data_IF_449616052665
#
_entry.id   IF_449616052665
#
_cell.length_a   1.000
_cell.length_b   1.000
_cell.length_c   1.000
_cell.angle_alpha   90.00
_cell.angle_beta   90.00
_cell.angle_gamma   90.00
#
_symmetry.space_group_name_H-M   'P 1'
#
loop_
_entity.id
_entity.type
_entity.pdbx_description
1 polymer ?
#
# COMPACT_ATOMS: atom_id res chain seq x y z
N UNK A 1 -15.42 -6.93 2.98
CA UNK A 1 -14.77 -5.72 3.58
C UNK A 1 -15.72 -4.90 3.28
N UNK A 2 -16.93 -4.29 4.33
CA UNK A 2 -17.96 -3.17 4.35
C UNK A 2 -17.21 -1.79 4.55
N UNK A 3 -17.17 -1.23 3.14
CA UNK A 3 -16.98 0.19 3.49
C UNK A 3 -17.84 1.01 3.32
N UNK A 4 -17.63 1.92 4.03
CA UNK A 4 -18.62 3.41 4.80
C UNK A 4 -18.92 4.43 3.39
N UNK A 5 -19.66 4.90 4.18
CA UNK A 5 -19.93 5.86 2.30
C UNK A 5 -18.86 7.26 2.43
N UNK A 6 -18.14 7.83 3.94
CA UNK A 6 -17.53 8.51 4.26
C UNK A 6 -16.24 7.81 2.95
N UNK A 7 -15.73 6.81 3.71
CA UNK A 7 -14.55 5.89 2.95
C UNK A 7 -14.16 6.17 1.76
N UNK A 8 -15.01 5.66 0.66
CA UNK A 8 -16.27 6.46 -0.22
C UNK A 8 -15.27 7.33 -0.75
N UNK A 9 -16.51 8.26 -0.19
CA UNK A 9 -16.22 9.66 -0.47
C UNK A 9 -14.89 10.08 -0.41
N UNK A 10 -13.99 9.93 0.20
CA UNK A 10 -12.42 10.04 0.41
C UNK A 10 -11.51 9.56 -0.34
N UNK A 11 -11.90 8.56 -1.03
CA UNK A 11 -11.15 7.91 -1.98
C UNK A 11 -11.44 8.50 -2.95
N UNK A 12 -12.27 8.54 -3.30
CA UNK A 12 -13.23 9.67 -4.84
C UNK A 12 -13.05 10.55 -4.91
N UNK A 13 -12.75 11.11 -4.02
CA UNK A 13 -12.17 13.05 -4.03
C UNK A 13 -10.33 13.12 -4.01
N UNK A 14 -9.62 12.04 -3.70
CA UNK A 14 -8.14 11.73 -3.82
C UNK A 14 -7.65 11.26 -5.32
N UNK A 15 -8.74 10.12 -5.91
CA UNK A 15 -9.05 9.96 -7.43
C UNK A 15 -9.17 10.81 -8.10
N UNK A 16 -10.50 11.55 -7.95
CA UNK A 16 -10.76 12.69 -8.64
C UNK A 16 -9.57 13.91 -9.05
N UNK A 17 -8.94 14.06 -7.68
CA UNK A 17 -7.43 14.69 -8.21
C UNK A 17 -6.24 14.65 -8.85
N UNK A 18 -6.47 13.19 -8.94
CA UNK A 18 -5.34 13.01 -9.98
C UNK A 18 -5.09 13.13 -11.30
N UNK A 19 -3.99 13.62 -11.84
CA UNK A 19 -3.71 13.63 -13.58
C UNK A 19 -3.73 12.10 -14.16
N UNK A 20 -4.44 12.70 -16.03
CA UNK A 20 -4.17 10.88 -16.52
C UNK A 20 -3.07 9.97 -16.47
N UNK A 21 -1.82 10.76 -15.53
CA UNK A 21 -0.56 9.36 -15.68
C UNK A 21 -0.76 8.67 -14.40
N UNK A 22 -1.28 9.78 -13.52
CA UNK A 22 -1.11 9.28 -12.26
C UNK A 22 -2.78 7.86 -11.76
N UNK A 23 -3.79 8.48 -12.76
CA UNK A 23 -4.83 7.25 -12.38
C UNK A 23 -4.64 6.33 -13.66
N UNK A 24 -3.49 6.43 -14.76
CA UNK A 24 -3.46 5.13 -15.33
C UNK A 24 -2.27 4.22 -14.34
N UNK A 25 -1.60 5.11 -13.45
CA UNK A 25 -0.70 3.83 -12.47
C UNK A 25 -1.50 3.43 -11.45
N UNK A 26 -2.62 3.96 -10.79
CA UNK A 26 -4.00 3.54 -10.03
C UNK A 26 -4.82 2.32 -10.80
N UNK A 27 -5.24 2.89 -12.01
CA UNK A 27 -6.08 1.61 -12.53
C UNK A 27 -5.17 0.51 -13.27
N UNK A 28 -4.41 0.36 -13.19
CA UNK A 28 -3.32 -0.60 -13.62
C UNK A 28 -3.18 -1.56 -12.91
N UNK A 29 -4.19 -2.20 -12.76
CA UNK A 29 -4.32 -3.20 -10.70
C UNK A 29 -3.29 -4.66 -11.35
N UNK A 30 -3.43 -4.59 -12.97
CA UNK A 30 -2.67 -6.11 -13.17
C UNK A 30 -1.30 -5.92 -13.71
N UNK A 31 -0.37 -6.70 -13.41
CA UNK A 31 1.07 -6.93 -13.52
C UNK A 31 2.54 -5.87 -13.24
N UNK A 32 3.00 -5.44 -13.84
CA UNK A 32 4.55 -4.39 -13.80
C UNK A 32 4.14 -3.37 -13.76
N UNK A 33 4.57 -2.96 -12.81
CA UNK A 33 3.92 -1.10 -13.14
C UNK A 33 4.93 -0.26 -12.49
N UNK A 34 5.92 0.36 -13.16
CA UNK A 34 7.01 1.50 -12.93
C UNK A 34 6.51 2.73 -12.82
N UNK A 35 6.60 3.78 -12.05
CA UNK A 35 6.54 5.12 -11.83
C UNK A 35 7.55 5.68 -11.69
N UNK A 36 8.00 6.60 -12.51
CA UNK A 36 9.12 7.34 -12.28
C UNK A 36 8.50 8.53 -12.38
N UNK A 37 9.08 9.46 -11.04
CA UNK A 37 8.28 10.79 -11.12
C UNK A 37 9.69 11.57 -9.93
N UNK A 38 9.56 13.05 -10.47
CA UNK A 38 10.58 13.72 -9.10
C UNK A 38 10.04 14.45 -7.99
N UNK A 39 10.37 14.79 -7.00
CA UNK A 39 10.12 15.40 -5.63
C UNK A 39 8.91 16.06 -5.77
N UNK A 40 7.78 16.32 -4.94
CA UNK A 40 6.72 16.41 -4.40
C UNK A 40 5.71 16.03 -5.39
N UNK A 41 5.52 15.06 -6.75
CA UNK A 41 4.57 14.63 -7.47
C UNK A 41 3.50 13.77 -7.32
N UNK A 42 3.51 13.40 -6.15
CA UNK A 42 2.32 12.91 -5.28
C UNK A 42 2.73 11.34 -5.29
N UNK A 43 3.72 10.85 -5.10
CA UNK A 43 3.89 9.29 -5.51
C UNK A 43 3.75 8.85 -4.34
N UNK A 44 3.51 9.09 -3.26
CA UNK A 44 2.79 8.19 -2.52
C UNK A 44 1.10 8.17 -1.63
N UNK A 45 0.60 9.18 -2.67
CA UNK A 45 -0.74 9.18 -3.20
C UNK A 45 -1.31 8.89 -3.87
N UNK A 46 -0.39 8.18 -5.30
CA UNK A 46 -0.76 7.33 -6.02
C UNK A 46 -0.19 5.90 -5.43
N UNK A 47 0.58 5.50 -4.57
CA UNK A 47 0.88 4.40 -4.38
C UNK A 47 -0.25 4.13 -3.24
N UNK A 48 -0.73 4.40 -2.37
CA UNK A 48 -1.98 4.64 -1.37
C UNK A 48 -3.57 4.34 -2.19
N UNK A 49 -3.72 5.36 -3.40
CA UNK A 49 -4.67 5.13 -3.95
C UNK A 49 -4.91 3.56 -4.82
N UNK A 50 -3.21 3.27 -5.27
CA UNK A 50 -3.61 2.23 -6.12
C UNK A 50 -4.12 0.41 -5.13
N UNK A 51 -3.56 0.69 -4.21
CA UNK A 51 -3.81 0.17 -2.90
C UNK A 51 -5.17 -0.04 -2.62
N UNK A 52 -6.00 0.97 -2.27
CA UNK A 52 -7.12 1.45 -2.35
C UNK A 52 -8.39 0.41 -3.60
N UNK A 53 -7.52 0.89 -4.41
CA UNK A 53 -8.44 0.28 -6.06
C UNK A 53 -8.28 -1.04 -6.10
N UNK A 54 -7.21 -1.70 -5.62
CA UNK A 54 -7.07 -2.88 -5.55
C UNK A 54 -8.59 -3.49 -4.44
N UNK A 55 -8.27 -3.22 -3.30
CA UNK A 55 -8.60 -3.67 -2.59
C UNK A 55 -10.59 -3.27 -2.85
N UNK A 56 -10.76 -2.15 -3.29
CA UNK A 56 -12.29 -1.96 -3.76
C UNK A 56 -12.46 -2.50 -4.89
N UNK A 57 -11.46 -2.99 -5.84
CA UNK A 57 -12.40 -3.21 -7.44
C UNK A 57 -12.05 -5.01 -7.44
N UNK A 58 -11.11 -5.63 -7.11
CA UNK A 58 -11.03 -7.05 -6.26
C UNK A 58 -11.50 -7.16 -5.20
N UNK A 59 -11.36 -9.34 -5.00
CA UNK A 59 -11.62 -9.83 -3.75
C UNK A 59 -10.46 -10.00 -3.34
N UNK A 60 -9.28 -9.18 -3.61
CA UNK A 60 -7.89 -9.23 -2.62
C UNK A 60 -8.21 -9.30 -1.00
N UNK A 61 -7.87 -9.81 -0.33
CA UNK A 61 -7.26 -10.02 1.09
C UNK A 61 -6.67 -8.58 1.73
N UNK A 62 -6.92 -7.90 2.42
CA UNK A 62 -5.71 -6.91 2.81
C UNK A 62 -4.44 -7.15 3.21
N UNK A 63 -4.17 -8.57 3.72
CA UNK A 63 -3.22 -9.17 4.07
C UNK A 63 -2.43 -9.86 3.34
N UNK A 64 -3.14 -9.89 1.84
CA UNK A 64 -2.26 -9.93 0.56
C UNK A 64 -1.44 -8.96 -0.43
N UNK A 65 -1.56 -7.82 0.69
CA UNK A 65 -0.93 -6.69 0.17
C UNK A 65 0.53 -6.33 1.34
N UNK A 66 1.76 -6.96 0.28
CA UNK A 66 2.78 -5.96 0.97
C UNK A 66 3.26 -4.28 0.26
N UNK A 67 3.62 -3.26 1.12
CA UNK A 67 4.01 -2.65 1.06
C UNK A 67 5.33 -1.94 1.86
N UNK A 68 6.12 -1.91 0.70
CA UNK A 68 7.87 -1.60 1.62
C UNK A 68 7.87 -0.23 1.47
N UNK A 69 8.88 0.34 2.47
CA UNK A 69 9.44 1.70 2.19
C UNK A 69 10.81 1.26 3.20
N UNK A 70 11.53 2.91 3.15
CA UNK A 70 12.89 3.26 3.33
C UNK A 70 12.55 3.61 5.17
N UNK A 71 11.62 4.26 5.39
CA UNK A 71 11.71 4.93 6.65
C UNK A 71 10.22 4.66 7.25
N UNK A 72 10.68 4.36 8.66
CA UNK A 72 9.42 4.26 9.78
C UNK A 72 8.48 5.78 9.14
N UNK A 73 8.75 6.63 9.20
CA UNK A 73 7.74 8.27 8.51
C UNK A 73 7.08 7.41 7.80
N UNK A 74 7.50 6.82 6.46
CA UNK A 74 7.04 6.52 5.49
C UNK A 74 5.66 5.45 5.80
N UNK A 75 6.08 4.47 6.63
CA UNK A 75 5.27 3.53 7.13
C UNK A 75 3.52 3.90 7.70
N UNK A 76 4.51 5.10 8.70
CA UNK A 76 3.00 6.08 9.15
C UNK A 76 2.26 6.24 8.34
N UNK A 77 2.76 7.22 7.50
CA UNK A 77 2.42 8.02 6.54
C UNK A 77 1.39 7.20 5.24
N UNK A 78 1.93 5.87 4.85
CA UNK A 78 0.81 5.48 4.00
C UNK A 78 -0.34 4.30 5.01
N UNK A 79 0.35 4.11 6.16
CA UNK A 79 -1.05 4.06 7.17
C UNK A 79 -2.37 4.53 7.62
N UNK A 80 -1.57 5.78 7.62
CA UNK A 80 -3.18 7.19 7.77
C UNK A 80 -3.61 7.12 6.61
N UNK A 81 -2.72 7.06 5.50
CA UNK A 81 -3.52 7.00 4.23
C UNK A 81 -4.66 5.77 3.91
N UNK A 82 -4.12 4.79 4.14
CA UNK A 82 -5.19 3.82 3.70
C UNK A 82 -6.24 4.13 4.91
N UNK A 83 -6.15 4.25 6.25
CA UNK A 83 -6.94 4.31 7.41
C UNK A 83 -7.96 5.71 6.72
N UNK A 84 -7.94 6.31 5.64
CA UNK A 84 -8.63 6.92 5.07
C UNK A 84 -9.77 6.61 4.07
N UNK A 85 -9.17 5.61 3.35
CA UNK A 85 -9.57 4.85 2.17
C UNK A 85 -10.70 3.67 2.28
N UNK A 86 -9.88 2.74 3.73
CA UNK A 86 -10.03 1.36 3.71
C UNK A 86 -10.80 1.26 5.15
N UNK A 87 -10.39 2.65 6.09
CA UNK A 87 -10.81 2.06 7.38
C UNK A 87 -9.96 1.24 8.35
N UNK A 88 -10.58 0.50 9.40
CA UNK A 88 -9.69 -0.73 10.05
C UNK A 88 -8.99 -1.70 9.87
N UNK A 89 -9.01 -2.19 8.20
CA UNK A 89 -8.91 -2.96 7.62
C UNK A 89 -7.59 -2.77 6.99
N UNK A 90 -6.82 -1.05 6.73
CA UNK A 90 -6.06 -0.38 6.44
C UNK A 90 -4.76 -1.13 7.37
N UNK A 91 -5.14 -1.57 9.12
CA UNK A 91 -3.84 -2.93 9.83
C UNK A 91 -3.90 -3.65 9.32
N UNK A 92 -4.13 -4.13 8.60
CA UNK A 92 -4.01 -5.84 7.94
C UNK A 92 -3.10 -5.97 6.66
N UNK A 93 -3.14 -4.55 6.12
CA UNK A 93 -2.41 -4.42 5.30
C UNK A 93 -0.97 -4.32 5.51
N UNK A 94 -0.09 -5.54 4.98
CA UNK A 94 1.19 -5.31 5.47
C UNK A 94 2.23 -4.17 5.18
N UNK A 95 2.75 -3.81 5.70
CA UNK A 95 3.14 -2.00 5.86
C UNK A 95 4.41 -2.41 6.56
N UNK A 96 5.81 -1.88 5.91
CA UNK A 96 7.39 -1.79 6.99
C UNK A 96 7.83 -1.48 5.72
N UNK A 97 9.38 -1.07 7.01
CA UNK A 97 10.54 -0.86 6.45
C UNK A 97 11.11 -2.16 6.03
N UNK A 98 11.90 -1.68 4.38
CA UNK A 98 12.46 -2.88 4.43
C UNK A 98 13.58 -3.97 5.65
N UNK A 99 14.30 -3.07 6.36
CA UNK A 99 15.04 -3.83 7.27
C UNK A 99 13.84 -4.51 8.19
N UNK A 100 12.89 -3.95 8.80
CA UNK A 100 11.29 -4.47 9.83
C UNK A 100 10.90 -6.02 8.73
N UNK A 101 10.96 -5.81 7.07
CA UNK A 101 10.27 -6.98 6.82
C UNK A 101 10.88 -7.86 6.58
N UNK A 102 12.43 -7.87 5.69
CA UNK A 102 13.21 -8.89 6.09
C UNK A 102 13.37 -9.49 7.63
N UNK A 103 13.92 -8.59 8.42
CA UNK A 103 13.70 -9.25 9.96
C UNK A 103 12.21 -10.15 10.59
N UNK A 104 11.07 -9.99 9.92
CA UNK A 104 10.21 -10.58 10.09
C UNK A 104 10.39 -11.74 9.21
N UNK A 105 10.49 -11.93 8.21
CA UNK A 105 11.06 -12.58 7.39
C UNK A 105 11.83 -14.24 7.84
N UNK A 106 13.13 -13.49 8.62
CA UNK A 106 14.05 -14.34 8.89
C UNK A 106 13.54 -15.35 10.46
N UNK A 107 12.75 -14.20 11.34
CA UNK A 107 12.20 -14.76 12.69
C UNK A 107 10.90 -15.96 11.99
N UNK A 108 10.69 -15.74 11.08
CA UNK A 108 9.19 -16.88 10.79
C UNK A 108 9.95 -18.01 10.56
N UNK A 109 11.19 -17.92 9.57
CA UNK A 109 12.05 -19.09 9.41
C UNK A 109 12.96 -19.60 9.84
N UNK A 110 13.71 -19.26 10.64
CA UNK A 110 14.70 -19.59 11.32
C UNK A 110 15.48 -20.59 11.09
N UNK A 111 14.31 -21.74 10.84
CA UNK A 111 15.72 -23.16 10.32
C UNK A 111 15.69 -23.25 8.74
N UNK A 112 15.59 -22.09 7.98
CA UNK A 112 16.37 -21.96 6.98
C UNK A 112 17.48 -20.67 7.28
N UNK A 113 18.00 -20.13 8.24
CA UNK A 113 18.29 -19.08 8.18
C UNK A 113 19.67 -19.25 9.36
N UNK A 114 19.59 -20.87 10.22
CA UNK A 114 20.43 -21.11 11.11
C UNK A 114 21.49 -21.60 10.33
N UNK A 115 22.50 -21.31 10.56
CA UNK A 115 24.13 -21.45 10.50
C UNK A 115 24.30 -22.83 10.57
N UNK A 116 23.92 -23.88 9.74
CA UNK A 116 24.83 -25.21 10.04
C UNK A 116 26.51 -25.01 10.32
N UNK A 117 26.64 -24.61 11.22
CA UNK A 117 28.20 -25.09 12.05
C UNK A 117 28.47 -26.43 12.21
#
# INVERSE_FOLDING_TARGET
MVQTEKQKAKYSETYNALNEQQKLAVDTIEGPVMVIAGPGTGKTQILGARIGKILMETDTSPDSILCLTYTEAGVVAMRRRLLTFIGPDAYRVRIYTFHAFCNDVIQENLSYFEKNV
#
